data_IF_698540754614
#
_entry.id   IF_698540754614
#
_cell.length_a   1.000
_cell.length_b   1.000
_cell.length_c   1.000
_cell.angle_alpha   90.00
_cell.angle_beta   90.00
_cell.angle_gamma   90.00
#
_symmetry.space_group_name_H-M   'P 1'
#
loop_
_entity.id
_entity.type
_entity.pdbx_description
1 polymer ?
#
# COMPACT_ATOMS: atom_id res chain seq x y z
N UNK A 1 -2.91 -2.38 2.26
CA UNK A 1 -1.73 -2.23 2.39
C UNK A 1 -1.23 -3.81 1.31
N UNK A 2 -0.50 -3.38 0.22
CA UNK A 2 0.17 -4.74 -0.70
C UNK A 2 1.96 -4.38 -0.57
N UNK A 3 2.16 -5.96 -0.29
CA UNK A 3 3.39 -5.93 -0.59
C UNK A 3 4.05 -6.72 -1.97
N UNK A 4 4.92 -6.96 -2.94
CA UNK A 4 5.04 -7.26 -3.98
C UNK A 4 4.25 -7.59 -4.92
N UNK A 5 3.99 -8.76 -5.40
CA UNK A 5 2.37 -9.33 -6.66
C UNK A 5 1.51 -8.80 -5.81
N UNK A 6 0.97 -9.04 -4.30
CA UNK A 6 -0.30 -8.64 -3.94
C UNK A 6 -0.94 -7.24 -4.08
N UNK A 7 0.26 -6.60 -4.44
CA UNK A 7 -0.25 -4.84 -4.78
C UNK A 7 -1.10 -5.04 -5.55
N UNK A 8 -1.11 -5.89 -6.83
CA UNK A 8 -1.69 -6.07 -8.00
C UNK A 8 -3.15 -6.41 -7.79
N UNK A 9 -3.53 -7.25 -6.67
CA UNK A 9 -4.81 -7.38 -6.28
C UNK A 9 -5.72 -6.49 -5.25
N UNK A 10 -4.90 -5.96 -4.73
CA UNK A 10 -5.24 -4.50 -3.88
C UNK A 10 -5.77 -3.44 -4.77
N UNK A 11 -5.03 -3.34 -5.94
CA UNK A 11 -4.95 -1.84 -7.06
C UNK A 11 -6.83 -2.32 -7.80
N UNK A 12 -6.69 -3.77 -7.95
CA UNK A 12 -8.46 -3.63 -8.29
C UNK A 12 -9.55 -3.27 -7.37
N UNK A 13 -9.39 -3.37 -6.31
CA UNK A 13 -10.17 -3.58 -5.05
C UNK A 13 -10.26 -2.17 -5.06
N UNK A 14 -8.82 -1.27 -5.04
CA UNK A 14 -9.02 0.32 -4.38
C UNK A 14 -9.78 0.83 -5.69
N UNK A 15 -9.84 0.18 -6.63
CA UNK A 15 -10.59 1.16 -8.08
C UNK A 15 -12.02 0.83 -7.83
N UNK A 16 -12.81 -0.18 -7.49
CA UNK A 16 -13.95 0.09 -7.08
C UNK A 16 -14.62 0.67 -5.86
N UNK A 17 -13.37 0.54 -4.38
CA UNK A 17 -13.39 1.61 -3.39
C UNK A 17 -13.69 2.93 -4.15
N UNK A 18 -12.80 3.46 -4.97
CA UNK A 18 -12.74 4.94 -5.14
C UNK A 18 -14.19 4.64 -6.32
N UNK A 19 -14.34 3.98 -7.24
CA UNK A 19 -15.63 4.83 -7.42
C UNK A 19 -16.87 4.60 -7.32
N UNK A 20 -16.63 4.20 -5.66
CA UNK A 20 -17.92 4.10 -4.75
C UNK A 20 -17.75 5.73 -4.25
N UNK A 21 -16.48 6.08 -4.32
CA UNK A 21 -16.46 7.52 -3.42
C UNK A 21 -16.02 7.68 -1.93
N UNK A 22 -15.26 6.27 -1.37
CA UNK A 22 -14.66 5.71 -0.76
C UNK A 22 -13.36 6.43 -0.38
N UNK A 23 -12.72 6.52 0.93
CA UNK A 23 -11.65 7.65 0.85
C UNK A 23 -10.77 6.23 1.23
N UNK A 24 -9.84 6.15 0.39
CA UNK A 24 -8.85 5.07 0.12
C UNK A 24 -7.60 5.59 0.42
N UNK A 25 -6.75 4.67 1.71
CA UNK A 25 -5.58 4.76 1.73
C UNK A 25 -4.62 4.14 1.54
N UNK A 26 -3.61 3.72 0.79
CA UNK A 26 -2.94 2.79 0.20
C UNK A 26 -1.02 2.81 0.58
N UNK A 27 -0.66 2.21 0.96
CA UNK A 27 0.97 1.42 1.04
C UNK A 27 1.16 0.45 0.53
N UNK A 28 1.91 0.80 -0.34
CA UNK A 28 3.26 -0.06 -1.12
C UNK A 28 4.15 -0.56 -0.56
N UNK A 29 4.68 -1.56 -0.42
CA UNK A 29 5.99 -2.15 0.03
C UNK A 29 6.81 -2.91 -1.24
N UNK A 30 7.69 -3.12 -1.47
CA UNK A 30 9.08 -3.58 -2.18
C UNK A 30 10.37 -3.73 -1.62
N UNK A 31 11.03 -4.51 -2.21
CA UNK A 31 12.45 -4.95 -2.04
C UNK A 31 12.94 -3.82 -2.31
N UNK A 32 12.69 -2.98 -3.39
CA UNK A 32 13.94 -2.26 -4.36
C UNK A 32 12.77 -1.41 -5.29
N UNK A 33 13.39 -0.45 -5.89
CA UNK A 33 12.86 0.37 -7.32
C UNK A 33 12.34 -0.46 -8.43
N UNK A 34 12.88 -1.39 -8.50
CA UNK A 34 12.70 -2.33 -9.86
C UNK A 34 11.56 -3.23 -9.49
N UNK A 35 11.34 -3.68 -8.23
CA UNK A 35 10.01 -4.35 -7.90
C UNK A 35 9.03 -3.89 -7.35
N UNK A 36 9.05 -2.22 -7.61
CA UNK A 36 7.95 -1.40 -7.15
C UNK A 36 6.84 -1.33 -8.45
N UNK A 37 5.41 -1.74 -8.55
CA UNK A 37 4.81 -2.02 -9.72
C UNK A 37 3.62 -1.21 -8.97
N UNK A 38 2.49 -1.03 -10.22
CA UNK A 38 1.25 -0.18 -9.66
C UNK A 38 1.51 0.86 -9.29
N UNK A 39 2.37 1.57 -8.35
CA UNK A 39 2.63 3.12 -8.46
C UNK A 39 1.79 3.74 -8.62
N UNK A 40 1.86 3.98 -10.08
CA UNK A 40 1.43 4.82 -11.02
C UNK A 40 -0.28 4.80 -11.03
N UNK A 41 -0.31 3.75 -11.40
CA UNK A 41 -1.63 2.98 -11.51
C UNK A 41 -2.71 3.80 -10.47
N UNK A 42 -2.11 3.62 -8.97
CA UNK A 42 -2.76 4.01 -7.48
C UNK A 42 -2.95 5.42 -7.71
N UNK A 43 -1.61 5.68 -8.27
CA UNK A 43 -2.08 7.76 -7.85
C UNK A 43 -2.59 8.07 -9.23
N UNK A 44 -3.34 7.05 -10.28
CA UNK A 44 -4.20 7.85 -11.30
C UNK A 44 -5.51 7.67 -10.25
N UNK A 45 -5.74 6.81 -9.93
CA UNK A 45 -6.84 6.61 -9.19
C UNK A 45 -7.32 7.42 -7.64
N UNK A 46 -6.82 8.47 -7.55
CA UNK A 46 -6.63 9.36 -6.98
C UNK A 46 -6.40 9.25 -6.04
N UNK A 47 -5.34 7.83 -5.27
CA UNK A 47 -5.47 7.18 -3.84
C UNK A 47 -4.25 7.71 -3.27
N UNK A 48 -4.54 8.55 -2.20
CA UNK A 48 -3.30 8.53 -0.97
C UNK A 48 -2.12 7.20 -0.92
N UNK A 49 -1.28 7.71 -1.92
CA UNK A 49 -0.45 6.56 -2.17
C UNK A 49 0.69 6.35 -1.17
N UNK A 50 1.42 5.31 -0.51
CA UNK A 50 2.43 5.44 0.33
C UNK A 50 3.03 4.46 -0.43
N UNK A 51 4.73 4.77 -0.60
CA UNK A 51 5.85 3.68 -1.10
C UNK A 51 7.15 3.58 -0.25
N UNK A 52 7.10 1.99 -0.06
CA UNK A 52 8.61 1.78 1.07
C UNK A 52 9.00 1.05 -0.23
N UNK A 53 10.20 1.13 0.87
CA UNK A 53 11.36 0.02 0.02
C UNK A 53 12.37 -0.67 0.96
N UNK A 54 12.78 -1.65 1.06
CA UNK A 54 13.36 -2.50 1.92
C UNK A 54 14.83 -1.76 1.86
N UNK A 55 15.25 -1.55 0.48
CA UNK A 55 16.34 -1.06 0.49
C UNK A 55 17.03 1.07 0.53
N UNK A 56 15.32 1.09 0.65
CA UNK A 56 15.25 2.84 0.32
C UNK A 56 15.27 3.48 -0.92
N UNK A 57 15.86 2.56 -1.90
CA UNK A 57 15.68 3.24 -3.27
C UNK A 57 14.15 3.96 -4.16
N UNK A 58 13.39 3.80 -3.07
CA UNK A 58 12.16 4.32 -3.56
C UNK A 58 11.45 4.95 -2.18
N UNK A 59 10.93 6.23 -1.99
CA UNK A 59 9.90 6.40 -1.05
C UNK A 59 11.01 6.07 0.60
N UNK A 60 10.14 5.94 1.24
CA UNK A 60 11.32 5.57 2.78
C UNK A 60 11.59 4.14 3.01
N UNK A 61 12.61 4.16 3.78
CA UNK A 61 13.17 3.17 3.90
C UNK A 61 12.97 1.75 4.86
N UNK A 62 11.51 1.48 5.13
CA UNK A 62 10.83 0.85 5.68
C UNK A 62 10.40 -0.23 5.44
N UNK A 63 9.86 -1.12 6.07
CA UNK A 63 8.89 -2.25 5.89
C UNK A 63 7.19 -1.32 5.75
N UNK A 64 6.85 -1.82 4.52
CA UNK A 64 4.72 -1.30 4.60
C UNK A 64 4.31 -1.56 5.45
N UNK A 65 4.72 -1.94 6.72
CA UNK A 65 3.62 -1.98 7.67
C UNK A 65 3.79 -0.75 9.28
N UNK A 66 5.14 0.22 8.76
CA UNK A 66 5.78 1.35 9.75
C UNK A 66 4.76 1.98 9.11
N UNK A 67 4.59 2.88 7.99
CA UNK A 67 3.74 3.50 7.84
C UNK A 67 1.82 3.42 7.72
N UNK A 68 2.01 2.15 7.93
CA UNK A 68 0.31 1.21 8.44
C UNK A 68 0.15 2.03 9.71
N UNK A 69 0.64 1.41 10.72
CA UNK A 69 0.90 1.56 12.16
C UNK A 69 0.73 3.12 12.47
N UNK A 70 1.64 4.11 11.81
CA UNK A 70 1.59 5.89 11.81
C UNK A 70 0.02 6.12 11.26
N UNK A 71 -0.67 5.99 10.59
CA UNK A 71 -1.29 6.28 10.02
C UNK A 71 -2.76 5.61 10.90
N UNK A 72 -2.74 4.51 11.17
CA UNK A 72 -3.55 4.03 12.09
C UNK A 72 -3.77 4.51 13.45
N UNK A 73 -2.41 5.25 13.93
CA UNK A 73 -2.20 6.11 15.03
C UNK A 73 -3.30 7.50 15.25
N UNK A 74 -2.95 7.73 13.73
CA UNK A 74 -3.41 9.36 13.49
C UNK A 74 -4.59 9.30 13.17
N UNK A 75 -5.20 8.52 12.05
CA UNK A 75 -6.75 7.87 11.84
C UNK A 75 -7.38 7.70 12.41
N UNK A 76 -8.86 7.59 12.13
CA UNK A 76 -10.10 6.38 12.21
C UNK A 76 -9.81 5.43 10.96
N UNK A 77 -9.71 4.53 11.12
CA UNK A 77 -9.54 3.25 9.99
C UNK A 77 -11.02 2.57 10.30
N UNK A 78 -12.00 2.21 9.09
CA UNK A 78 -13.00 1.32 9.52
C UNK A 78 -12.56 -0.39 8.62
N UNK A 79 -11.47 -0.25 8.22
CA UNK A 79 -11.56 -1.57 6.59
C UNK A 79 -9.98 -1.67 7.00
N UNK A 80 -8.93 -2.33 7.15
CA UNK A 80 -7.61 -3.02 6.41
C UNK A 80 -8.19 -3.95 5.40
N UNK A 81 -7.07 -4.04 4.42
CA UNK A 81 -7.15 -4.74 3.16
C UNK A 81 -6.30 -5.47 2.78
N UNK A 82 -5.50 -6.66 3.28
CA UNK A 82 -3.40 -6.36 2.98
C UNK A 82 -3.38 -7.66 1.85
N UNK A 83 -2.65 -7.74 1.37
CA UNK A 83 -1.75 -8.90 0.33
C UNK A 83 -0.54 -8.76 -0.11
N UNK A 84 -0.36 -9.71 0.21
CA UNK A 84 1.72 -9.88 0.35
C UNK A 84 1.83 -11.13 0.98
N UNK A 85 3.29 -11.25 1.19
CA UNK A 85 3.87 -12.47 1.66
C UNK A 85 3.78 -12.48 2.87
N UNK A 86 2.83 -13.53 3.32
CA UNK A 86 2.70 -14.08 4.86
C UNK A 86 3.24 -13.43 5.78
N UNK A 87 4.41 -13.31 6.24
CA UNK A 87 5.10 -13.02 7.19
C UNK A 87 4.45 -11.28 7.55
N UNK A 88 4.67 -10.28 6.18
CA UNK A 88 3.76 -8.93 5.87
C UNK A 88 2.32 -9.13 6.87
N UNK A 89 1.60 -10.38 6.18
CA UNK A 89 0.10 -10.23 7.01
C UNK A 89 -0.44 -10.46 8.04
N UNK A 90 1.05 -11.01 9.22
CA UNK A 90 1.10 -11.75 10.13
C UNK A 90 1.21 -10.41 11.30
N UNK A 91 2.44 -9.39 10.92
CA UNK A 91 2.57 -8.18 11.58
C UNK A 91 1.73 -7.18 12.07
#
# INVERSE_FOLDING_TARGET
>A
MGGGIGIAAITTVVDELKATGKNVWVAIGARNKASLIFEKRLRALDSDCCCTTDDGSVGQKCFVTDPVADIIAKQKIDLILTCGPEMMMKE
#
